data_IF_445863845838
#
_entry.id   IF_445863845838
#
_cell.length_a   1.000
_cell.length_b   1.000
_cell.length_c   1.000
_cell.angle_alpha   90.00
_cell.angle_beta   90.00
_cell.angle_gamma   90.00
#
_symmetry.space_group_name_H-M   'P 1'
#
loop_
_entity.id
_entity.type
_entity.pdbx_description
1 polymer ?
2 polymer ?
3 polymer ?
4 branched ?
#
# COMPACT_ATOMS: atom_id res chain seq x y z
N UNK A 1 -19.57 21.15 11.16
CA UNK A 1 -19.32 20.05 10.19
C UNK A 1 -19.65 18.71 10.80
N UNK A 2 -20.21 17.81 10.00
CA UNK A 2 -20.61 16.50 10.51
C UNK A 2 -19.43 15.54 10.55
N UNK A 3 -19.15 15.03 11.76
CA UNK A 3 -18.10 14.05 11.96
C UNK A 3 -18.73 12.66 11.94
N UNK A 4 -18.06 11.72 11.27
CA UNK A 4 -18.46 10.33 11.27
C UNK A 4 -17.45 9.56 12.07
N UNK A 5 -17.89 8.91 13.13
CA UNK A 5 -16.97 8.07 13.92
C UNK A 5 -17.25 6.58 13.65
N UNK A 6 -16.24 5.90 13.09
CA UNK A 6 -16.34 4.49 12.75
C UNK A 6 -15.79 3.59 13.85
N UNK A 7 -16.45 2.45 14.03
CA UNK A 7 -16.02 1.41 14.96
C UNK A 7 -16.31 0.04 14.31
N UNK A 8 -15.43 -0.98 14.52
CA UNK A 8 -14.12 -0.97 15.21
C UNK A 8 -12.98 -0.58 14.27
N UNK A 9 -11.84 -0.18 14.84
CA UNK A 9 -10.67 0.20 14.04
C UNK A 9 -10.19 -0.95 13.17
N UNK A 10 -10.26 -2.17 13.72
CA UNK A 10 -9.78 -3.37 13.05
C UNK A 10 -10.46 -4.65 13.52
N UNK A 11 -10.65 -5.57 12.56
CA UNK A 11 -11.32 -6.84 12.80
C UNK A 11 -10.50 -8.02 12.31
N UNK A 12 -10.42 -9.05 13.13
CA UNK A 12 -9.81 -10.32 12.74
C UNK A 12 -10.92 -11.36 12.61
N UNK A 13 -11.17 -11.84 11.39
CA UNK A 13 -12.40 -12.60 11.13
C UNK A 13 -12.20 -13.89 10.32
N UNK A 14 -12.72 -14.99 10.88
CA UNK A 14 -12.64 -16.31 10.26
C UNK A 14 -13.64 -16.39 9.11
N UNK A 15 -13.35 -17.24 8.13
CA UNK A 15 -14.25 -17.40 6.99
C UNK A 15 -15.56 -17.99 7.45
N UNK A 16 -16.67 -17.51 6.88
CA UNK A 16 -18.00 -18.02 7.21
C UNK A 16 -18.62 -17.34 8.43
N UNK A 17 -17.79 -16.64 9.19
CA UNK A 17 -18.24 -15.85 10.33
C UNK A 17 -18.95 -14.60 9.80
N UNK A 18 -19.94 -14.10 10.54
CA UNK A 18 -20.59 -12.86 10.13
C UNK A 18 -20.17 -11.70 11.02
N UNK A 19 -20.05 -10.52 10.41
CA UNK A 19 -19.51 -9.37 11.11
C UNK A 19 -20.32 -8.12 10.78
N UNK A 20 -20.31 -7.14 11.69
CA UNK A 20 -21.01 -5.86 11.51
C UNK A 20 -20.14 -4.67 11.88
N UNK A 21 -19.88 -3.82 10.89
CA UNK A 21 -19.10 -2.59 11.08
C UNK A 21 -20.09 -1.44 11.21
N UNK A 22 -19.97 -0.63 12.26
CA UNK A 22 -20.91 0.46 12.48
C UNK A 22 -20.29 1.82 12.21
N UNK A 23 -21.17 2.80 11.98
CA UNK A 23 -20.77 4.15 11.63
C UNK A 23 -21.80 5.14 12.18
N UNK A 24 -21.36 6.05 13.05
CA UNK A 24 -22.27 7.02 13.66
C UNK A 24 -21.97 8.44 13.20
N UNK A 25 -23.01 9.15 12.77
CA UNK A 25 -22.88 10.54 12.35
C UNK A 25 -23.09 11.50 13.51
N UNK A 26 -22.24 12.52 13.58
CA UNK A 26 -22.36 13.60 14.58
C UNK A 26 -23.73 14.29 14.54
N UNK A 27 -24.24 14.59 13.34
CA UNK A 27 -25.58 15.13 13.21
C UNK A 27 -26.45 14.25 12.31
N UNK A 28 -27.74 14.60 12.25
CA UNK A 28 -28.67 13.90 11.39
C UNK A 28 -28.28 14.06 9.90
N UNK A 29 -27.93 12.94 9.27
CA UNK A 29 -27.56 12.93 7.85
C UNK A 29 -28.59 12.15 7.01
N UNK A 30 -29.73 11.84 7.61
CA UNK A 30 -30.84 11.16 6.94
C UNK A 30 -30.40 9.80 6.39
N UNK A 31 -30.29 9.73 5.07
CA UNK A 31 -29.84 8.52 4.43
C UNK A 31 -28.73 8.79 3.42
N UNK A 32 -28.19 9.99 3.42
CA UNK A 32 -27.11 10.30 2.51
C UNK A 32 -25.80 9.71 3.04
N UNK A 33 -25.64 8.39 2.85
CA UNK A 33 -24.45 7.65 3.29
C UNK A 33 -24.10 6.49 2.36
N UNK A 34 -22.79 6.28 2.16
CA UNK A 34 -22.28 5.18 1.34
C UNK A 34 -21.24 4.36 2.11
N UNK A 35 -21.10 3.10 1.74
CA UNK A 35 -20.07 2.22 2.28
C UNK A 35 -19.12 1.83 1.15
N UNK A 36 -17.83 1.86 1.44
CA UNK A 36 -16.82 1.47 0.45
C UNK A 36 -15.97 0.35 1.00
N UNK A 37 -15.51 -0.52 0.12
CA UNK A 37 -14.49 -1.49 0.46
C UNK A 37 -13.25 -1.19 -0.37
N UNK A 38 -12.13 -0.94 0.31
CA UNK A 38 -10.85 -0.77 -0.35
C UNK A 38 -9.93 -1.92 -0.03
N UNK A 39 -9.20 -2.38 -1.05
CA UNK A 39 -8.15 -3.36 -0.84
C UNK A 39 -6.80 -2.66 -1.03
N UNK A 40 -5.83 -3.03 -0.18
CA UNK A 40 -4.49 -2.40 -0.19
C UNK A 40 -3.89 -2.45 -1.58
N UNK A 41 -3.38 -1.30 -2.04
CA UNK A 41 -2.83 -1.19 -3.38
C UNK A 41 -3.87 -0.83 -4.43
N UNK A 42 -5.14 -0.86 -4.06
CA UNK A 42 -6.23 -0.57 -5.00
C UNK A 42 -7.10 0.62 -4.59
N UNK A 43 -7.94 1.10 -5.52
CA UNK A 43 -8.90 2.17 -5.24
C UNK A 43 -10.19 1.63 -4.61
N UNK A 44 -10.90 2.50 -3.86
CA UNK A 44 -12.13 2.07 -3.20
C UNK A 44 -13.21 1.62 -4.19
N UNK A 45 -14.13 0.80 -3.71
CA UNK A 45 -15.26 0.36 -4.52
C UNK A 45 -16.56 0.53 -3.71
N UNK A 46 -17.58 1.09 -4.35
CA UNK A 46 -18.87 1.35 -3.70
C UNK A 46 -19.65 0.07 -3.41
N UNK A 47 -20.05 -0.07 -2.15
CA UNK A 47 -20.73 -1.27 -1.66
C UNK A 47 -22.21 -1.03 -1.41
N UNK A 48 -22.52 0.07 -0.74
CA UNK A 48 -23.91 0.45 -0.47
C UNK A 48 -24.05 1.94 -0.68
N UNK A 49 -25.13 2.35 -1.35
CA UNK A 49 -25.47 3.77 -1.49
C UNK A 49 -26.82 4.07 -0.84
N UNK A 50 -26.99 5.31 -0.39
CA UNK A 50 -28.18 5.75 0.37
C UNK A 50 -28.49 4.86 1.60
N UNK A 51 -27.43 4.48 2.30
CA UNK A 51 -27.49 3.75 3.56
C UNK A 51 -27.93 2.29 3.45
N UNK A 52 -28.92 2.00 2.62
CA UNK A 52 -29.52 0.65 2.58
C UNK A 52 -29.52 -0.09 1.23
N UNK A 53 -28.99 0.54 0.19
CA UNK A 53 -29.05 -0.01 -1.17
C UNK A 53 -27.75 -0.66 -1.63
N UNK A 54 -27.86 -1.94 -1.98
CA UNK A 54 -26.73 -2.74 -2.44
C UNK A 54 -26.35 -2.32 -3.86
N UNK A 55 -25.07 -1.99 -4.06
CA UNK A 55 -24.59 -1.54 -5.37
C UNK A 55 -24.35 -2.72 -6.33
N UNK A 56 -24.39 -2.44 -7.63
CA UNK A 56 -24.20 -3.44 -8.66
C UNK A 56 -22.93 -4.24 -8.46
N UNK A 57 -23.02 -5.56 -8.68
CA UNK A 57 -21.84 -6.44 -8.63
C UNK A 57 -21.28 -6.58 -7.23
N UNK A 58 -22.16 -6.51 -6.24
CA UNK A 58 -21.76 -6.70 -4.87
C UNK A 58 -22.61 -7.84 -4.30
N UNK A 59 -21.94 -8.91 -3.83
CA UNK A 59 -22.57 -10.09 -3.25
C UNK A 59 -23.66 -9.76 -2.24
N UNK A 60 -24.66 -10.64 -2.15
CA UNK A 60 -25.85 -10.42 -1.35
C UNK A 60 -25.58 -10.42 0.15
N UNK A 61 -24.43 -10.94 0.54
CA UNK A 61 -24.03 -11.02 1.95
C UNK A 61 -23.79 -9.63 2.58
N UNK A 62 -23.60 -8.63 1.72
CA UNK A 62 -23.39 -7.26 2.17
C UNK A 62 -24.72 -6.55 2.42
N UNK A 63 -24.97 -6.23 3.69
CA UNK A 63 -26.22 -5.62 4.09
C UNK A 63 -25.99 -4.21 4.65
N UNK A 64 -26.59 -3.21 4.01
CA UNK A 64 -26.60 -1.85 4.54
C UNK A 64 -27.90 -1.59 5.26
N UNK A 65 -27.82 -0.99 6.45
CA UNK A 65 -29.01 -0.59 7.18
C UNK A 65 -28.75 0.63 8.07
N UNK A 66 -29.82 1.40 8.32
CA UNK A 66 -29.74 2.57 9.18
C UNK A 66 -30.31 3.83 8.54
N UNK A 67 -30.75 4.74 9.40
CA UNK A 67 -31.13 6.10 8.99
C UNK A 67 -31.03 7.08 10.15
N UNK A 68 -30.78 8.34 9.83
CA UNK A 68 -30.63 9.36 10.82
C UNK A 68 -29.19 9.56 11.21
N UNK A 69 -28.76 8.78 12.19
CA UNK A 69 -27.51 9.04 12.89
C UNK A 69 -26.63 7.80 13.06
N UNK A 70 -27.28 6.63 13.15
CA UNK A 70 -26.60 5.37 13.39
C UNK A 70 -26.74 4.45 12.18
N UNK A 71 -25.62 4.15 11.57
CA UNK A 71 -25.58 3.28 10.42
C UNK A 71 -24.68 2.11 10.72
N UNK A 72 -24.87 1.02 9.99
CA UNK A 72 -24.06 -0.17 10.18
C UNK A 72 -24.12 -1.07 8.96
N UNK A 73 -22.94 -1.46 8.50
CA UNK A 73 -22.79 -2.42 7.44
C UNK A 73 -22.65 -3.79 8.07
N UNK A 74 -23.27 -4.78 7.43
CA UNK A 74 -23.23 -6.13 7.95
C UNK A 74 -22.79 -7.08 6.85
N UNK A 75 -21.87 -7.97 7.18
CA UNK A 75 -21.38 -8.98 6.24
C UNK A 75 -21.79 -10.37 6.73
N UNK A 76 -22.51 -11.10 5.87
CA UNK A 76 -22.96 -12.46 6.18
C UNK A 76 -22.04 -13.53 5.60
N UNK A 77 -21.56 -14.44 6.44
CA UNK A 77 -20.63 -15.48 6.01
C UNK A 77 -19.47 -14.92 5.21
N UNK A 78 -18.63 -14.13 5.89
CA UNK A 78 -17.52 -13.43 5.25
C UNK A 78 -16.63 -14.38 4.45
N UNK A 79 -16.44 -14.06 3.17
CA UNK A 79 -15.59 -14.87 2.31
C UNK A 79 -14.19 -14.33 2.26
N UNK A 80 -13.24 -15.19 1.90
CA UNK A 80 -11.83 -14.82 1.87
C UNK A 80 -11.59 -13.50 1.15
N UNK A 81 -12.30 -13.30 0.04
CA UNK A 81 -12.18 -12.07 -0.76
C UNK A 81 -12.58 -10.77 -0.01
N UNK A 82 -13.41 -10.89 1.02
CA UNK A 82 -13.90 -9.73 1.76
C UNK A 82 -12.86 -9.05 2.65
N UNK A 83 -11.60 -9.44 2.53
CA UNK A 83 -10.51 -8.77 3.26
C UNK A 83 -10.32 -7.37 2.68
N UNK A 84 -9.91 -6.43 3.51
CA UNK A 84 -9.67 -5.07 3.06
C UNK A 84 -9.96 -4.06 4.15
N UNK A 85 -10.02 -2.80 3.75
CA UNK A 85 -10.40 -1.73 4.65
C UNK A 85 -11.75 -1.20 4.21
N UNK A 86 -12.65 -1.05 5.18
CA UNK A 86 -14.01 -0.61 4.93
C UNK A 86 -14.20 0.83 5.39
N UNK A 87 -14.68 1.67 4.47
CA UNK A 87 -14.92 3.09 4.76
C UNK A 87 -16.38 3.48 4.56
N UNK A 88 -16.85 4.42 5.36
CA UNK A 88 -18.14 5.04 5.14
C UNK A 88 -17.97 6.54 4.82
N UNK A 89 -18.91 7.08 4.07
CA UNK A 89 -18.92 8.51 3.74
C UNK A 89 -20.34 9.00 3.80
N UNK A 90 -20.54 10.21 4.32
CA UNK A 90 -21.82 10.87 4.22
C UNK A 90 -21.78 11.90 3.13
N UNK A 91 -22.95 12.28 2.61
CA UNK A 91 -23.02 13.39 1.67
C UNK A 91 -24.20 14.33 1.95
N UNK A 92 -24.30 14.74 3.21
CA UNK A 92 -25.24 15.74 3.62
C UNK A 92 -24.46 16.99 3.94
N UNK A 93 -24.20 17.79 2.90
CA UNK A 93 -23.47 19.04 3.04
C UNK A 93 -21.98 18.87 2.98
N UNK A 94 -21.33 19.73 2.20
CA UNK A 94 -19.88 19.80 2.10
C UNK A 94 -19.25 20.23 3.44
N UNK A 95 -18.12 19.61 3.85
CA UNK A 95 -17.36 18.52 3.20
C UNK A 95 -17.93 17.14 3.48
N UNK A 96 -17.87 16.28 2.47
CA UNK A 96 -18.36 14.92 2.58
C UNK A 96 -17.27 14.10 3.26
N UNK A 97 -17.35 14.01 4.59
CA UNK A 97 -16.29 13.38 5.37
C UNK A 97 -16.40 11.85 5.40
N UNK A 98 -15.26 11.20 5.63
CA UNK A 98 -15.17 9.73 5.64
C UNK A 98 -15.03 9.18 7.06
N UNK A 99 -15.33 7.90 7.22
CA UNK A 99 -15.00 7.21 8.47
C UNK A 99 -13.49 7.08 8.60
N UNK A 100 -13.02 6.76 9.81
CA UNK A 100 -11.59 6.60 10.02
C UNK A 100 -11.09 5.26 9.46
N UNK A 101 -12.00 4.35 9.14
CA UNK A 101 -11.66 3.05 8.57
C UNK A 101 -11.79 1.88 9.52
N UNK A 102 -12.14 0.71 8.96
CA UNK A 102 -12.06 -0.56 9.67
C UNK A 102 -11.17 -1.51 8.88
N UNK A 103 -10.07 -1.92 9.50
CA UNK A 103 -9.16 -2.84 8.86
C UNK A 103 -9.65 -4.25 9.13
N UNK A 104 -9.94 -4.99 8.06
CA UNK A 104 -10.47 -6.34 8.19
C UNK A 104 -9.44 -7.40 7.76
N UNK A 105 -9.11 -8.29 8.69
CA UNK A 105 -8.15 -9.36 8.45
C UNK A 105 -8.87 -10.71 8.48
N UNK A 106 -8.35 -11.65 7.69
CA UNK A 106 -8.80 -13.03 7.66
C UNK A 106 -8.17 -13.81 8.82
N UNK A 107 -9.00 -14.47 9.61
CA UNK A 107 -8.52 -15.39 10.63
C UNK A 107 -8.06 -16.68 9.97
N UNK A 108 -6.96 -17.23 10.47
CA UNK A 108 -6.24 -18.34 9.85
C UNK A 108 -5.59 -19.15 10.97
N UNK A 109 -5.25 -20.41 10.69
CA UNK A 109 -4.48 -21.22 11.65
C UNK A 109 -3.05 -20.69 11.75
N UNK A 110 -2.42 -20.93 12.91
CA UNK A 110 -1.05 -20.49 13.16
C UNK A 110 -0.06 -21.14 12.20
N UNK A 111 1.02 -20.42 11.91
CA UNK A 111 2.04 -20.93 11.00
C UNK A 111 3.37 -20.28 11.34
N UNK A 112 4.39 -21.12 11.51
CA UNK A 112 5.73 -20.64 11.86
C UNK A 112 6.39 -19.95 10.66
N UNK A 113 7.23 -18.93 10.93
CA UNK A 113 7.95 -18.25 9.85
C UNK A 113 9.10 -19.09 9.29
N UNK A 114 9.39 -18.95 8.01
CA UNK A 114 10.56 -19.59 7.39
C UNK A 114 11.67 -18.56 7.18
N UNK A 115 12.71 -18.64 8.02
CA UNK A 115 13.74 -17.60 8.14
C UNK A 115 14.97 -17.86 7.27
N UNK A 116 15.37 -16.83 6.52
CA UNK A 116 16.56 -16.89 5.69
C UNK A 116 17.42 -15.66 5.96
N UNK A 117 18.72 -15.90 6.11
CA UNK A 117 19.70 -14.85 6.37
C UNK A 117 20.58 -14.61 5.13
N UNK A 118 21.09 -13.39 4.98
CA UNK A 118 21.88 -13.02 3.80
C UNK A 118 23.09 -12.12 4.15
N UNK A 119 24.27 -12.47 3.62
CA UNK A 119 25.46 -11.64 3.77
C UNK A 119 25.45 -10.45 2.80
N UNK A 120 25.99 -9.29 3.23
CA UNK A 120 26.16 -8.13 2.36
C UNK A 120 26.72 -8.53 0.99
N UNK A 121 26.09 -8.01 -0.05
CA UNK A 121 26.42 -8.34 -1.43
C UNK A 121 27.85 -7.95 -1.81
N UNK A 122 28.43 -8.71 -2.75
CA UNK A 122 29.77 -8.43 -3.27
C UNK A 122 29.80 -7.06 -3.96
N UNK A 123 28.71 -6.74 -4.68
CA UNK A 123 28.54 -5.44 -5.31
C UNK A 123 28.50 -4.29 -4.30
N UNK A 124 27.84 -4.51 -3.15
CA UNK A 124 27.71 -3.49 -2.08
C UNK A 124 29.03 -3.22 -1.33
N UNK A 125 29.90 -4.21 -1.31
CA UNK A 125 31.22 -4.07 -0.69
C UNK A 125 32.17 -3.19 -1.52
N UNK A 126 32.10 -3.35 -2.85
CA UNK A 126 32.78 -2.48 -3.81
C UNK A 126 32.19 -1.07 -3.81
N UNK A 127 31.34 -0.78 -2.82
CA UNK A 127 30.67 0.50 -2.70
C UNK A 127 30.79 1.06 -1.26
N UNK A 128 31.50 0.32 -0.40
CA UNK A 128 31.71 0.71 0.99
C UNK A 128 30.50 0.53 1.87
N UNK A 129 29.57 -0.32 1.44
CA UNK A 129 28.30 -0.52 2.13
C UNK A 129 28.14 -1.92 2.69
N UNK A 130 27.53 -2.00 3.87
CA UNK A 130 27.29 -3.27 4.56
C UNK A 130 25.88 -3.40 5.11
N UNK A 131 25.00 -4.01 4.31
CA UNK A 131 23.62 -4.27 4.71
C UNK A 131 23.36 -5.76 4.82
N UNK A 132 22.82 -6.16 5.96
CA UNK A 132 22.50 -7.57 6.22
C UNK A 132 20.99 -7.76 6.26
N UNK A 133 20.49 -8.61 5.37
CA UNK A 133 19.05 -8.77 5.19
C UNK A 133 18.58 -10.12 5.72
N UNK A 134 17.47 -10.10 6.43
CA UNK A 134 16.84 -11.31 6.95
C UNK A 134 15.36 -11.35 6.56
N UNK A 135 14.93 -12.44 5.93
CA UNK A 135 13.53 -12.60 5.54
C UNK A 135 12.79 -13.55 6.45
N UNK A 136 11.62 -13.12 6.93
CA UNK A 136 10.75 -13.96 7.75
C UNK A 136 9.45 -14.21 6.98
N UNK A 137 9.27 -15.40 6.42
CA UNK A 137 8.22 -15.61 5.43
C UNK A 137 7.02 -16.47 5.81
N UNK A 138 5.84 -15.99 5.45
CA UNK A 138 4.59 -16.73 5.58
C UNK A 138 4.30 -17.26 6.98
N UNK A 139 4.08 -16.35 7.92
CA UNK A 139 3.69 -16.71 9.28
C UNK A 139 2.33 -16.09 9.65
N UNK A 140 1.71 -16.60 10.71
CA UNK A 140 0.49 -16.03 11.27
C UNK A 140 0.45 -16.34 12.77
N UNK A 141 0.03 -15.37 13.62
CA UNK A 141 -0.48 -14.01 13.36
C UNK A 141 0.59 -12.98 13.05
N UNK A 142 0.17 -11.72 12.95
CA UNK A 142 0.98 -10.65 12.39
C UNK A 142 2.23 -10.27 13.21
N UNK A 143 2.07 -10.15 14.52
CA UNK A 143 3.17 -9.64 15.36
C UNK A 143 4.28 -10.68 15.53
N UNK A 144 5.52 -10.20 15.50
CA UNK A 144 6.69 -11.07 15.42
C UNK A 144 7.88 -10.27 15.94
N UNK A 145 8.75 -10.94 16.71
CA UNK A 145 9.96 -10.32 17.26
C UNK A 145 11.21 -10.70 16.49
N UNK A 146 12.03 -9.71 16.17
CA UNK A 146 13.33 -9.96 15.54
C UNK A 146 14.44 -9.38 16.40
N UNK A 147 15.49 -10.17 16.63
CA UNK A 147 16.70 -9.69 17.28
C UNK A 147 17.91 -10.05 16.42
N UNK A 148 18.91 -9.17 16.40
CA UNK A 148 20.14 -9.42 15.66
C UNK A 148 21.29 -9.82 16.58
N UNK A 149 22.20 -10.66 16.07
CA UNK A 149 23.42 -11.04 16.80
C UNK A 149 24.69 -11.02 15.93
N UNK A 150 25.62 -10.13 16.30
CA UNK A 150 26.89 -10.00 15.61
C UNK A 150 28.05 -10.43 16.53
N UNK A 151 28.68 -11.54 16.17
CA UNK A 151 29.78 -12.16 16.95
C UNK A 151 29.35 -12.63 18.34
N UNK A 152 28.08 -12.98 18.48
CA UNK A 152 27.51 -13.34 19.77
C UNK A 152 26.92 -12.13 20.49
N UNK A 153 27.51 -10.97 20.27
CA UNK A 153 27.00 -9.72 20.86
C UNK A 153 25.75 -9.22 20.13
N UNK A 154 24.70 -8.95 20.91
CA UNK A 154 23.41 -8.53 20.36
C UNK A 154 23.45 -7.08 19.88
N UNK A 155 22.83 -6.85 18.72
CA UNK A 155 22.77 -5.53 18.10
C UNK A 155 21.35 -4.96 18.16
N UNK A 156 21.24 -3.65 18.37
CA UNK A 156 19.97 -2.93 18.34
C UNK A 156 20.12 -1.54 17.75
N UNK A 157 20.97 -1.43 16.71
CA UNK A 157 21.33 -0.15 16.12
C UNK A 157 20.51 0.22 14.89
N UNK A 158 21.05 -0.06 13.71
CA UNK A 158 20.44 0.34 12.43
C UNK A 158 19.55 -0.73 11.80
N UNK A 159 18.67 -1.31 12.62
CA UNK A 159 17.69 -2.28 12.14
C UNK A 159 16.38 -1.57 11.80
N UNK A 160 15.86 -1.87 10.61
CA UNK A 160 14.55 -1.40 10.19
C UNK A 160 13.76 -2.54 9.58
N UNK A 161 12.50 -2.66 9.99
CA UNK A 161 11.64 -3.76 9.55
C UNK A 161 10.46 -3.30 8.71
N UNK A 162 10.13 -4.08 7.70
CA UNK A 162 8.92 -3.82 6.93
C UNK A 162 8.06 -5.08 6.92
N UNK A 163 6.79 -4.93 7.29
CA UNK A 163 5.82 -6.01 7.16
C UNK A 163 5.13 -5.92 5.80
N UNK A 164 4.53 -7.02 5.35
CA UNK A 164 3.69 -6.98 4.16
C UNK A 164 2.23 -6.96 4.57
N UNK A 165 1.35 -6.60 3.64
CA UNK A 165 -0.08 -6.75 3.85
C UNK A 165 -0.43 -8.23 3.68
N UNK A 166 -1.41 -8.70 4.45
CA UNK A 166 -1.85 -10.10 4.39
C UNK A 166 -2.24 -10.46 2.96
N UNK A 167 -1.58 -11.47 2.39
CA UNK A 167 -1.85 -11.79 0.99
C UNK A 167 -3.12 -12.59 0.76
N UNK A 168 -3.65 -12.48 -0.47
CA UNK A 168 -4.93 -13.06 -0.85
C UNK A 168 -4.90 -14.59 -0.89
N UNK A 169 -3.75 -15.16 -1.26
CA UNK A 169 -3.64 -16.61 -1.39
C UNK A 169 -3.76 -17.34 -0.04
N UNK A 170 -2.68 -17.35 0.75
CA UNK A 170 -2.64 -18.17 1.97
C UNK A 170 -2.93 -17.41 3.28
N UNK A 171 -3.29 -16.13 3.16
CA UNK A 171 -3.66 -15.27 4.28
C UNK A 171 -2.57 -15.13 5.34
N UNK A 172 -1.31 -15.27 4.93
CA UNK A 172 -0.23 -15.15 5.88
C UNK A 172 0.43 -13.77 5.80
N UNK A 173 1.45 -13.58 6.66
CA UNK A 173 2.22 -12.35 6.69
C UNK A 173 3.68 -12.65 6.45
N UNK A 174 4.37 -11.67 5.87
CA UNK A 174 5.82 -11.71 5.75
C UNK A 174 6.43 -10.40 6.21
N UNK A 175 7.71 -10.47 6.58
CA UNK A 175 8.42 -9.36 7.16
C UNK A 175 9.88 -9.48 6.79
N UNK A 176 10.52 -8.33 6.52
CA UNK A 176 11.95 -8.29 6.30
C UNK A 176 12.60 -7.48 7.43
N UNK A 177 13.83 -7.86 7.77
CA UNK A 177 14.61 -7.11 8.75
C UNK A 177 15.98 -6.79 8.14
N UNK A 178 16.41 -5.53 8.26
CA UNK A 178 17.65 -5.09 7.59
C UNK A 178 18.62 -4.30 8.45
N UNK A 179 19.76 -4.92 8.74
CA UNK A 179 20.83 -4.30 9.50
C UNK A 179 21.77 -3.61 8.53
N UNK A 180 21.76 -2.28 8.59
CA UNK A 180 22.57 -1.47 7.70
C UNK A 180 23.72 -0.87 8.51
N UNK A 181 24.92 -1.40 8.30
CA UNK A 181 26.09 -1.00 9.08
C UNK A 181 27.21 -0.37 8.24
N UNK A 182 28.21 0.19 8.94
CA UNK A 182 29.30 0.98 8.34
C UNK A 182 29.89 0.57 6.99
N UNK A 183 29.96 -0.75 6.75
CA UNK A 183 30.62 -1.30 5.56
C UNK A 183 32.06 -1.65 5.90
N UNK A 184 32.67 -0.76 6.69
CA UNK A 184 33.94 -0.99 7.32
C UNK A 184 33.64 -1.73 8.64
N UNK A 185 32.48 -1.44 9.21
CA UNK A 185 32.03 -2.01 10.49
C UNK A 185 31.69 -3.48 10.37
N UNK A 186 31.40 -3.91 9.15
CA UNK A 186 31.06 -5.29 8.83
C UNK A 186 32.29 -6.20 8.85
N UNK A 187 33.42 -5.72 8.35
CA UNK A 187 34.66 -6.50 8.28
C UNK A 187 35.37 -6.67 9.62
N UNK A 188 34.89 -5.94 10.63
CA UNK A 188 35.40 -6.03 11.99
C UNK A 188 34.76 -7.18 12.79
N UNK A 189 33.92 -7.97 12.13
CA UNK A 189 33.29 -9.17 12.71
C UNK A 189 33.09 -10.22 11.62
N UNK A 190 32.67 -11.42 12.01
CA UNK A 190 32.32 -12.45 11.03
C UNK A 190 31.07 -13.30 11.33
N UNK A 191 30.67 -13.37 12.60
CA UNK A 191 29.51 -14.18 13.01
C UNK A 191 28.21 -13.38 13.04
N UNK A 192 27.27 -13.72 12.16
CA UNK A 192 26.03 -12.94 12.02
C UNK A 192 24.76 -13.78 12.20
N UNK A 193 23.91 -13.36 13.13
CA UNK A 193 22.72 -14.13 13.51
C UNK A 193 21.42 -13.30 13.49
N UNK A 194 20.36 -13.94 12.99
CA UNK A 194 19.02 -13.37 12.89
C UNK A 194 18.04 -14.19 13.73
N UNK A 195 17.53 -13.60 14.81
CA UNK A 195 16.65 -14.30 15.77
C UNK A 195 15.18 -13.92 15.70
N UNK A 196 14.36 -14.83 15.17
CA UNK A 196 12.91 -14.63 15.08
C UNK A 196 12.15 -15.38 16.18
N UNK A 197 11.36 -14.63 16.95
CA UNK A 197 10.49 -15.22 17.97
C UNK A 197 9.02 -14.94 17.63
N UNK A 198 8.26 -16.01 17.45
CA UNK A 198 6.85 -15.94 17.03
C UNK A 198 5.96 -16.75 17.98
N UNK A 199 4.70 -16.36 18.10
CA UNK A 199 3.69 -17.09 18.85
C UNK A 199 3.86 -18.64 18.78
N UNK A 200 4.01 -19.18 17.57
CA UNK A 200 4.09 -20.64 17.35
C UNK A 200 5.15 -21.39 18.16
N UNK A 201 6.20 -20.70 18.61
CA UNK A 201 7.23 -21.30 19.47
C UNK A 201 7.92 -20.33 20.45
N UNK A 202 8.30 -20.88 21.60
CA UNK A 202 9.15 -20.17 22.57
C UNK A 202 10.62 -20.20 22.13
N UNK A 203 11.03 -21.33 21.51
CA UNK A 203 12.36 -21.47 20.90
C UNK A 203 12.54 -20.56 19.67
N UNK A 204 13.36 -19.50 19.79
CA UNK A 204 13.54 -18.59 18.66
C UNK A 204 14.22 -19.28 17.48
N UNK A 205 13.71 -19.06 16.26
CA UNK A 205 14.37 -19.57 15.05
C UNK A 205 15.66 -18.76 14.84
N UNK A 206 16.79 -19.47 14.83
CA UNK A 206 18.07 -18.82 14.58
C UNK A 206 18.58 -19.18 13.18
N UNK A 207 18.95 -18.18 12.41
CA UNK A 207 19.65 -18.41 11.17
C UNK A 207 20.88 -17.52 11.16
N UNK A 208 22.00 -18.08 10.70
CA UNK A 208 23.26 -17.38 10.77
C UNK A 208 24.24 -17.69 9.62
N UNK A 209 25.17 -16.77 9.40
CA UNK A 209 26.31 -17.01 8.50
C UNK A 209 27.61 -16.48 9.11
N UNK A 210 28.72 -17.07 8.67
CA UNK A 210 30.06 -16.55 8.96
C UNK A 210 30.55 -15.79 7.74
N UNK A 211 31.10 -14.60 7.96
CA UNK A 211 31.68 -13.81 6.87
C UNK A 211 32.92 -14.50 6.31
N UNK A 212 33.90 -14.77 7.20
CA UNK A 212 35.11 -15.49 6.83
C UNK A 212 34.85 -17.00 6.80
N UNK A 213 33.93 -17.40 5.90
CA UNK A 213 33.55 -18.81 5.66
C UNK A 213 32.57 -18.94 4.49
N UNK B 1 -16.91 -0.21 -20.33
CA UNK B 1 -17.75 0.28 -19.20
C UNK B 1 -17.46 1.74 -18.87
N UNK B 2 -17.93 2.18 -17.71
CA UNK B 2 -17.58 3.49 -17.16
C UNK B 2 -16.11 3.47 -16.79
N UNK B 3 -15.37 4.50 -17.22
CA UNK B 3 -13.97 4.60 -16.82
C UNK B 3 -13.47 6.01 -16.61
N UNK B 4 -12.65 6.17 -15.57
CA UNK B 4 -12.02 7.44 -15.23
C UNK B 4 -10.52 7.19 -15.08
N UNK B 5 -9.71 7.76 -15.98
CA UNK B 5 -8.25 7.58 -15.92
C UNK B 5 -7.53 8.86 -15.47
N UNK B 6 -6.81 8.77 -14.35
CA UNK B 6 -6.07 9.91 -13.80
C UNK B 6 -4.64 9.94 -14.31
N UNK B 7 -4.07 11.14 -14.38
CA UNK B 7 -2.71 11.37 -14.90
C UNK B 7 -2.15 12.69 -14.36
N UNK B 8 -0.87 12.94 -14.62
CA UNK B 8 -0.27 14.24 -14.31
C UNK B 8 0.53 14.27 -13.02
N UNK B 9 0.34 13.26 -12.18
CA UNK B 9 0.96 13.23 -10.86
C UNK B 9 2.45 12.94 -10.91
N UNK B 10 3.19 13.42 -9.92
CA UNK B 10 4.64 13.30 -9.90
C UNK B 10 5.25 14.11 -8.77
N UNK B 11 6.57 14.27 -8.81
CA UNK B 11 7.30 14.96 -7.76
C UNK B 11 7.23 16.48 -7.97
N UNK B 12 6.85 17.20 -6.92
CA UNK B 12 6.78 18.65 -6.97
C UNK B 12 7.39 19.23 -5.72
N UNK B 13 8.32 20.17 -5.92
CA UNK B 13 8.91 20.98 -4.87
C UNK B 13 7.81 21.65 -4.04
N UNK B 14 7.95 21.68 -2.70
CA UNK B 14 7.01 22.44 -1.88
C UNK B 14 6.90 23.88 -2.35
N UNK B 15 5.69 24.43 -2.29
CA UNK B 15 5.40 25.78 -2.77
C UNK B 15 5.37 25.83 -4.30
N UNK B 16 5.14 24.68 -4.92
CA UNK B 16 5.04 24.58 -6.38
C UNK B 16 3.62 24.32 -6.86
N UNK B 17 3.48 24.11 -8.17
CA UNK B 17 2.19 23.95 -8.81
C UNK B 17 2.13 22.71 -9.68
N UNK B 18 0.95 22.08 -9.73
CA UNK B 18 0.75 20.92 -10.58
C UNK B 18 -0.70 20.91 -10.99
N UNK B 19 -0.97 20.44 -12.20
CA UNK B 19 -2.33 20.28 -12.68
C UNK B 19 -2.60 18.83 -13.05
N UNK B 20 -3.20 18.08 -12.11
CA UNK B 20 -3.58 16.68 -12.37
C UNK B 20 -4.89 16.59 -13.17
N UNK B 21 -5.05 15.47 -13.88
CA UNK B 21 -6.14 15.34 -14.85
C UNK B 21 -6.92 14.07 -14.64
N UNK B 22 -8.13 14.06 -15.21
CA UNK B 22 -9.00 12.91 -15.15
C UNK B 22 -9.80 12.85 -16.45
N UNK B 23 -9.60 11.76 -17.19
CA UNK B 23 -10.29 11.55 -18.45
C UNK B 23 -11.46 10.60 -18.25
N UNK B 24 -12.64 10.99 -18.71
CA UNK B 24 -13.84 10.20 -18.48
C UNK B 24 -14.37 9.61 -19.79
N UNK B 25 -14.93 8.42 -19.71
CA UNK B 25 -15.55 7.78 -20.87
C UNK B 25 -16.46 6.63 -20.47
N UNK B 26 -17.44 6.33 -21.31
CA UNK B 26 -18.42 5.30 -21.03
C UNK B 26 -19.63 5.79 -20.28
N UNK B 27 -19.75 7.11 -20.13
CA UNK B 27 -20.94 7.72 -19.51
C UNK B 27 -21.09 9.19 -19.91
N UNK B 28 -22.29 9.73 -19.75
CA UNK B 28 -22.56 11.10 -20.16
C UNK B 28 -21.94 12.08 -19.18
N UNK B 29 -20.69 12.42 -19.42
CA UNK B 29 -19.92 13.27 -18.51
C UNK B 29 -20.63 14.58 -18.13
N UNK B 30 -21.15 15.32 -19.10
CA UNK B 30 -21.62 16.68 -18.83
C UNK B 30 -22.86 16.78 -17.95
N UNK B 31 -23.54 15.66 -17.70
CA UNK B 31 -24.69 15.66 -16.77
C UNK B 31 -24.36 15.19 -15.34
N UNK B 32 -23.11 14.81 -15.08
CA UNK B 32 -22.73 14.28 -13.78
C UNK B 32 -21.98 15.27 -12.92
N UNK B 33 -22.26 15.27 -11.63
CA UNK B 33 -21.42 15.98 -10.67
C UNK B 33 -20.16 15.15 -10.52
N UNK B 34 -19.03 15.81 -10.30
CA UNK B 34 -17.74 15.14 -10.16
C UNK B 34 -16.97 15.66 -8.94
N UNK B 35 -16.12 14.83 -8.35
CA UNK B 35 -15.28 15.28 -7.23
C UNK B 35 -13.91 14.64 -7.24
N UNK B 36 -12.99 15.21 -6.45
CA UNK B 36 -11.67 14.62 -6.20
C UNK B 36 -11.57 14.15 -4.73
N UNK B 37 -10.95 13.00 -4.54
CA UNK B 37 -10.69 12.46 -3.19
C UNK B 37 -9.22 12.06 -3.10
N UNK B 38 -8.58 12.36 -1.97
CA UNK B 38 -7.16 12.04 -1.76
C UNK B 38 -6.93 11.04 -0.63
N UNK B 39 -5.78 10.36 -0.67
CA UNK B 39 -5.41 9.37 0.32
C UNK B 39 -3.92 9.43 0.53
N UNK B 40 -3.50 10.04 1.64
CA UNK B 40 -2.11 10.07 2.04
C UNK B 40 -1.61 8.64 2.33
N UNK B 41 -0.34 8.35 1.98
CA UNK B 41 0.25 7.02 2.16
C UNK B 41 0.00 6.44 3.57
N UNK B 42 -0.71 5.31 3.60
CA UNK B 42 -1.02 4.61 4.85
C UNK B 42 -2.24 5.15 5.58
N UNK B 43 -2.67 6.35 5.23
CA UNK B 43 -3.78 7.01 5.91
C UNK B 43 -5.15 6.74 5.25
N UNK B 44 -6.19 7.39 5.77
CA UNK B 44 -7.55 7.25 5.25
C UNK B 44 -7.91 8.20 4.13
N UNK B 45 -9.15 8.10 3.65
CA UNK B 45 -9.62 8.89 2.50
C UNK B 45 -10.10 10.26 2.94
N UNK B 46 -9.64 11.30 2.25
CA UNK B 46 -10.06 12.66 2.53
C UNK B 46 -10.70 13.28 1.30
N UNK B 47 -11.89 13.80 1.46
CA UNK B 47 -12.58 14.48 0.38
C UNK B 47 -11.97 15.87 0.15
N UNK B 48 -11.72 16.20 -1.11
CA UNK B 48 -10.97 17.40 -1.46
C UNK B 48 -11.87 18.48 -2.07
N UNK B 49 -12.62 18.13 -3.11
CA UNK B 49 -13.33 19.14 -3.88
C UNK B 49 -14.42 18.50 -4.73
N UNK B 50 -15.42 19.30 -5.09
CA UNK B 50 -16.50 18.84 -5.94
C UNK B 50 -16.93 19.93 -6.92
N UNK B 51 -17.54 19.51 -8.03
CA UNK B 51 -18.04 20.39 -9.07
C UNK B 51 -19.34 19.85 -9.68
N UNK B 52 -20.36 20.69 -9.74
CA UNK B 52 -21.66 20.31 -10.29
C UNK B 52 -21.68 20.48 -11.82
N UNK B 53 -22.69 19.94 -12.47
CA UNK B 53 -22.77 19.99 -13.93
C UNK B 53 -23.15 21.37 -14.47
N UNK B 54 -22.99 21.55 -15.77
CA UNK B 54 -23.31 22.79 -16.45
C UNK B 54 -24.72 23.29 -16.12
N UNK B 55 -25.71 22.41 -16.21
CA UNK B 55 -27.10 22.74 -15.91
C UNK B 55 -27.30 23.34 -14.50
N UNK B 56 -26.35 23.06 -13.60
CA UNK B 56 -26.39 23.61 -12.25
C UNK B 56 -25.31 24.67 -12.04
N UNK B 57 -24.93 25.35 -13.12
CA UNK B 57 -24.00 26.48 -13.09
C UNK B 57 -22.59 26.17 -12.61
N UNK B 58 -22.18 24.90 -12.68
CA UNK B 58 -20.82 24.48 -12.35
C UNK B 58 -20.41 24.85 -10.93
N UNK B 59 -21.35 24.92 -9.99
CA UNK B 59 -21.01 25.38 -8.64
C UNK B 59 -20.01 24.45 -7.96
N UNK B 60 -19.01 25.04 -7.28
CA UNK B 60 -17.87 24.28 -6.74
C UNK B 60 -17.83 24.22 -5.21
N UNK B 61 -17.23 23.16 -4.68
CA UNK B 61 -17.09 22.97 -3.22
C UNK B 61 -15.67 22.54 -2.95
N UNK B 62 -15.12 22.96 -1.80
CA UNK B 62 -13.75 22.64 -1.46
C UNK B 62 -13.61 22.21 -0.01
N UNK B 63 -12.44 21.70 0.35
CA UNK B 63 -12.15 21.41 1.74
C UNK B 63 -11.37 22.59 2.31
N UNK B 64 -11.57 22.86 3.60
CA UNK B 64 -10.90 23.98 4.25
C UNK B 64 -9.37 23.98 4.12
N UNK B 65 -8.74 22.80 4.16
CA UNK B 65 -7.27 22.71 4.09
C UNK B 65 -6.73 22.92 2.66
N UNK B 66 -7.64 23.01 1.70
CA UNK B 66 -7.28 23.06 0.29
C UNK B 66 -7.80 24.32 -0.40
N UNK B 67 -8.77 24.98 0.22
CA UNK B 67 -9.42 26.18 -0.32
C UNK B 67 -8.44 27.33 -0.57
N UNK B 68 -8.77 28.16 -1.58
CA UNK B 68 -7.91 29.27 -2.06
C UNK B 68 -6.61 28.79 -2.73
N UNK B 69 -6.38 27.49 -2.74
CA UNK B 69 -5.08 26.92 -3.08
C UNK B 69 -5.23 25.89 -4.20
N UNK B 70 -6.36 25.20 -4.20
CA UNK B 70 -6.72 24.22 -5.23
C UNK B 70 -7.95 24.72 -5.97
N UNK B 71 -7.93 24.66 -7.30
CA UNK B 71 -9.13 24.96 -8.07
C UNK B 71 -9.52 23.79 -8.99
N UNK B 72 -10.72 23.26 -8.75
CA UNK B 72 -11.29 22.17 -9.54
C UNK B 72 -12.01 22.75 -10.75
N UNK B 73 -11.83 22.11 -11.91
CA UNK B 73 -12.49 22.55 -13.15
C UNK B 73 -12.80 21.38 -14.07
N UNK B 74 -13.61 21.64 -15.09
CA UNK B 74 -13.99 20.62 -16.07
C UNK B 74 -14.12 21.15 -17.51
N UNK B 75 -13.56 20.41 -18.44
CA UNK B 75 -13.82 20.65 -19.85
C UNK B 75 -14.81 19.59 -20.34
N UNK B 76 -16.06 20.00 -20.51
CA UNK B 76 -17.13 19.11 -20.95
C UNK B 76 -16.94 18.66 -22.41
N UNK B 77 -16.34 19.53 -23.22
CA UNK B 77 -16.07 19.28 -24.64
C UNK B 77 -15.14 18.08 -24.87
N UNK B 78 -14.27 17.83 -23.90
CA UNK B 78 -13.32 16.76 -24.00
C UNK B 78 -13.54 15.68 -22.94
N UNK B 79 -14.54 15.89 -22.07
CA UNK B 79 -14.86 14.98 -20.96
C UNK B 79 -13.70 14.86 -19.98
N UNK B 80 -13.20 16.01 -19.55
CA UNK B 80 -12.01 16.06 -18.72
C UNK B 80 -12.28 16.79 -17.41
N UNK B 81 -11.75 16.24 -16.32
CA UNK B 81 -11.81 16.89 -15.00
C UNK B 81 -10.39 17.22 -14.56
N UNK B 82 -10.20 18.43 -14.02
CA UNK B 82 -8.87 18.89 -13.63
C UNK B 82 -8.80 19.31 -12.17
N UNK B 83 -7.58 19.31 -11.63
CA UNK B 83 -7.29 19.91 -10.34
C UNK B 83 -6.00 20.73 -10.43
N UNK B 84 -6.12 22.06 -10.48
CA UNK B 84 -4.97 22.95 -10.37
C UNK B 84 -4.55 23.06 -8.92
N UNK B 85 -3.31 22.71 -8.63
CA UNK B 85 -2.83 22.77 -7.26
C UNK B 85 -1.66 23.75 -7.15
N UNK B 86 -1.93 24.89 -6.54
CA UNK B 86 -0.91 25.92 -6.31
C UNK B 86 -0.42 25.91 -4.87
N UNK B 87 0.76 26.49 -4.64
CA UNK B 87 1.36 26.56 -3.30
C UNK B 87 1.15 25.26 -2.51
N UNK B 88 1.74 24.19 -3.04
CA UNK B 88 1.60 22.85 -2.47
C UNK B 88 2.37 22.73 -1.15
N UNK B 89 1.78 22.01 -0.20
CA UNK B 89 2.43 21.73 1.08
C UNK B 89 2.73 20.24 1.22
N UNK B 90 3.63 19.90 2.14
CA UNK B 90 4.01 18.51 2.43
C UNK B 90 2.81 17.60 2.70
N UNK B 91 1.85 18.10 3.49
CA UNK B 91 0.67 17.30 3.86
C UNK B 91 -0.32 17.10 2.70
N UNK B 92 0.05 17.61 1.51
CA UNK B 92 -0.74 17.42 0.29
C UNK B 92 -0.27 16.21 -0.53
N UNK B 93 0.85 15.62 -0.10
CA UNK B 93 1.35 14.36 -0.67
C UNK B 93 0.31 13.26 -0.50
N UNK B 94 -0.10 12.66 -1.61
CA UNK B 94 -1.19 11.68 -1.59
C UNK B 94 -1.46 11.06 -2.95
N UNK B 95 -2.27 10.01 -2.92
CA UNK B 95 -2.86 9.45 -4.11
C UNK B 95 -4.15 10.21 -4.36
N UNK B 96 -4.26 10.84 -5.52
CA UNK B 96 -5.45 11.64 -5.83
C UNK B 96 -6.42 10.88 -6.70
N UNK B 97 -7.65 10.81 -6.22
CA UNK B 97 -8.70 10.06 -6.91
C UNK B 97 -9.74 10.96 -7.54
N UNK B 98 -10.15 10.56 -8.73
CA UNK B 98 -11.24 11.19 -9.44
C UNK B 98 -12.46 10.28 -9.26
N UNK B 99 -13.49 10.82 -8.62
CA UNK B 99 -14.69 10.05 -8.23
C UNK B 99 -15.94 10.64 -8.88
N UNK B 100 -16.82 9.78 -9.38
CA UNK B 100 -18.03 10.27 -10.01
C UNK B 100 -19.17 10.43 -9.00
N UNK B 101 -20.00 11.45 -9.22
CA UNK B 101 -21.18 11.74 -8.42
C UNK B 101 -20.93 11.59 -6.92
N UNK B 102 -21.58 10.59 -6.34
CA UNK B 102 -21.58 10.39 -4.90
C UNK B 102 -20.73 9.16 -4.53
N UNK B 103 -20.02 8.60 -5.52
CA UNK B 103 -19.00 7.59 -5.25
C UNK B 103 -19.16 6.23 -5.92
N UNK B 104 -19.95 6.16 -6.99
CA UNK B 104 -20.22 4.89 -7.64
C UNK B 104 -19.02 4.34 -8.42
N UNK B 105 -18.21 5.26 -8.93
CA UNK B 105 -17.00 4.92 -9.69
C UNK B 105 -15.80 5.76 -9.27
N UNK B 106 -14.66 5.11 -9.11
CA UNK B 106 -13.41 5.79 -8.79
C UNK B 106 -12.39 5.47 -9.88
N UNK B 107 -11.46 6.39 -10.11
CA UNK B 107 -10.35 6.12 -11.02
C UNK B 107 -9.26 5.35 -10.31
N UNK B 108 -8.16 5.11 -10.99
CA UNK B 108 -7.08 4.30 -10.42
C UNK B 108 -6.09 5.12 -9.56
N UNK B 109 -6.05 6.44 -9.79
CA UNK B 109 -5.21 7.34 -9.00
C UNK B 109 -3.88 7.71 -9.64
N UNK B 110 -3.47 8.96 -9.43
CA UNK B 110 -2.08 9.37 -9.63
C UNK B 110 -1.52 9.75 -8.28
N UNK B 111 -0.24 9.45 -8.07
CA UNK B 111 0.45 9.88 -6.87
C UNK B 111 0.95 11.32 -6.99
N UNK B 112 0.78 12.07 -5.91
CA UNK B 112 1.49 13.33 -5.76
C UNK B 112 2.45 13.23 -4.58
N UNK B 113 3.68 13.70 -4.78
CA UNK B 113 4.71 13.69 -3.77
C UNK B 113 5.26 15.11 -3.61
N UNK B 114 4.99 15.71 -2.45
CA UNK B 114 5.51 17.03 -2.15
C UNK B 114 6.72 16.89 -1.21
N UNK B 115 7.91 17.17 -1.76
CA UNK B 115 9.18 16.96 -1.05
C UNK B 115 10.27 17.78 -1.73
N UNK B 116 11.21 18.29 -0.94
CA UNK B 116 12.35 19.03 -1.52
C UNK B 116 13.57 18.13 -1.76
N UNK B 117 13.39 16.82 -1.54
CA UNK B 117 14.43 15.82 -1.79
C UNK B 117 14.60 15.59 -3.29
N UNK B 118 15.80 15.17 -3.68
CA UNK B 118 16.17 15.06 -5.10
C UNK B 118 15.94 13.65 -5.64
N UNK B 119 15.54 13.56 -6.90
CA UNK B 119 15.35 12.26 -7.57
C UNK B 119 16.68 11.53 -7.72
N UNK B 120 16.69 10.28 -7.25
CA UNK B 120 17.90 9.46 -7.20
C UNK B 120 17.61 8.04 -7.70
N UNK B 121 18.48 7.50 -8.58
CA UNK B 121 18.39 6.08 -8.96
C UNK B 121 18.82 5.15 -7.82
N UNK B 122 18.25 3.93 -7.75
CA UNK B 122 18.60 2.99 -6.68
C UNK B 122 19.85 2.17 -6.99
N UNK B 123 20.46 1.63 -5.94
CA UNK B 123 21.52 0.62 -6.08
C UNK B 123 20.90 -0.76 -5.85
N UNK B 124 21.03 -1.63 -6.86
CA UNK B 124 20.43 -2.97 -6.81
C UNK B 124 21.46 -4.02 -6.44
N UNK B 125 21.19 -4.77 -5.39
CA UNK B 125 22.08 -5.85 -4.95
C UNK B 125 21.41 -7.23 -5.02
N UNK B 126 22.12 -8.26 -5.50
CA UNK B 126 21.59 -9.61 -5.35
C UNK B 126 21.75 -10.11 -3.91
N UNK B 127 20.71 -10.79 -3.41
CA UNK B 127 20.79 -11.47 -2.13
C UNK B 127 20.90 -12.97 -2.34
N UNK B 128 22.09 -13.52 -2.05
CA UNK B 128 22.37 -14.94 -2.21
C UNK B 128 22.58 -15.57 -0.84
N UNK B 129 22.30 -16.89 -0.69
CA UNK B 129 22.33 -17.51 0.63
C UNK B 129 23.74 -17.68 1.13
N UNK B 130 23.93 -17.65 2.45
CA UNK B 130 25.27 -17.71 3.04
C UNK B 130 25.40 -18.57 4.29
N UNK B 131 26.64 -18.95 4.61
CA UNK B 131 26.92 -19.86 5.73
C UNK B 131 26.75 -21.29 5.28
N UNK B 132 25.50 -21.73 5.18
CA UNK B 132 25.16 -23.08 4.76
C UNK B 132 24.18 -23.78 5.70
N UNK B 133 24.22 -25.12 5.70
CA UNK B 133 23.28 -25.98 6.43
C UNK B 133 21.83 -25.63 6.03
N UNK B 134 21.40 -26.12 4.87
CA UNK B 134 20.09 -25.80 4.31
C UNK B 134 19.01 -26.77 4.82
N UNK B 135 17.93 -26.24 5.42
CA UNK B 135 16.92 -27.07 6.10
C UNK B 135 15.56 -27.04 5.39
N UNK B 136 15.61 -26.83 4.08
CA UNK B 136 14.44 -26.64 3.26
C UNK B 136 14.77 -26.98 1.82
N UNK B 137 13.89 -27.77 1.21
CA UNK B 137 13.96 -28.07 -0.22
C UNK B 137 13.84 -26.82 -1.09
N UNK B 138 13.06 -25.84 -0.62
CA UNK B 138 12.94 -24.54 -1.28
C UNK B 138 13.99 -23.57 -0.75
N UNK B 139 14.73 -22.94 -1.65
CA UNK B 139 15.70 -21.91 -1.25
C UNK B 139 15.17 -20.52 -1.57
N UNK B 140 15.27 -19.62 -0.58
CA UNK B 140 14.79 -18.25 -0.73
C UNK B 140 15.93 -17.32 -1.17
N UNK B 141 15.69 -16.59 -2.25
CA UNK B 141 16.65 -15.64 -2.78
C UNK B 141 15.97 -14.27 -2.84
N UNK B 142 16.77 -13.22 -3.00
CA UNK B 142 16.23 -11.87 -3.02
C UNK B 142 16.98 -10.82 -3.82
N UNK B 143 16.51 -9.60 -3.71
CA UNK B 143 17.16 -8.43 -4.26
C UNK B 143 16.89 -7.24 -3.37
N UNK B 144 17.95 -6.67 -2.81
CA UNK B 144 17.88 -5.44 -2.02
C UNK B 144 17.99 -4.23 -2.93
N UNK B 145 17.13 -3.24 -2.70
CA UNK B 145 17.14 -2.02 -3.48
C UNK B 145 17.39 -0.85 -2.54
N UNK B 146 18.53 -0.20 -2.68
CA UNK B 146 18.96 0.81 -1.70
C UNK B 146 19.08 2.22 -2.28
N UNK B 147 18.68 3.21 -1.48
CA UNK B 147 18.82 4.64 -1.80
C UNK B 147 18.12 5.13 -3.06
N UNK B 148 16.80 5.28 -3.00
CA UNK B 148 16.06 5.80 -4.15
C UNK B 148 15.01 6.85 -3.77
N UNK B 149 14.79 7.79 -4.68
CA UNK B 149 13.72 8.79 -4.57
C UNK B 149 13.27 9.22 -5.97
N UNK B 150 11.96 9.41 -6.18
CA UNK B 150 10.87 9.07 -5.27
C UNK B 150 10.32 7.67 -5.53
N UNK B 151 9.25 7.30 -4.83
CA UNK B 151 8.49 6.09 -5.13
C UNK B 151 7.70 6.30 -6.43
N UNK B 152 7.34 5.21 -7.12
CA UNK B 152 7.56 3.82 -6.74
C UNK B 152 8.68 3.15 -7.51
N UNK B 153 8.97 1.90 -7.14
CA UNK B 153 9.80 1.00 -7.92
C UNK B 153 8.99 -0.25 -8.27
N UNK B 154 9.48 -0.98 -9.25
CA UNK B 154 8.84 -2.19 -9.73
C UNK B 154 9.88 -3.31 -9.73
N UNK B 155 9.65 -4.32 -8.89
CA UNK B 155 10.50 -5.53 -8.89
C UNK B 155 9.72 -6.73 -9.42
N UNK B 156 10.30 -7.42 -10.41
CA UNK B 156 9.78 -8.70 -10.90
C UNK B 156 10.93 -9.70 -11.04
N UNK B 157 10.60 -10.96 -11.25
CA UNK B 157 11.61 -12.00 -11.36
C UNK B 157 11.54 -12.75 -12.70
N UNK B 158 12.70 -12.93 -13.34
CA UNK B 158 12.80 -13.58 -14.65
C UNK B 158 11.77 -13.11 -15.67
N UNK B 159 11.85 -11.84 -16.05
CA UNK B 159 10.93 -11.26 -17.05
C UNK B 159 9.43 -11.40 -16.71
N UNK B 160 9.14 -11.93 -15.53
CA UNK B 160 7.76 -12.15 -15.09
C UNK B 160 7.37 -13.61 -14.97
N UNK B 161 8.32 -14.51 -15.26
CA UNK B 161 8.07 -15.97 -15.23
C UNK B 161 7.75 -16.49 -13.84
N UNK B 162 8.37 -15.86 -12.83
CA UNK B 162 8.18 -16.25 -11.44
C UNK B 162 7.03 -15.46 -10.82
N UNK B 163 5.81 -15.97 -10.98
CA UNK B 163 4.61 -15.29 -10.51
C UNK B 163 4.38 -15.40 -9.00
N UNK B 164 4.62 -16.60 -8.46
CA UNK B 164 4.36 -16.89 -7.05
C UNK B 164 5.64 -17.17 -6.27
N UNK B 165 5.53 -17.15 -4.93
CA UNK B 165 6.68 -17.29 -4.04
C UNK B 165 7.43 -15.98 -3.87
N UNK B 166 6.82 -14.90 -4.35
CA UNK B 166 7.48 -13.60 -4.44
C UNK B 166 6.88 -12.58 -3.46
N UNK B 167 7.68 -12.16 -2.48
CA UNK B 167 7.27 -11.12 -1.55
C UNK B 167 8.01 -9.81 -1.80
N UNK B 168 7.28 -8.78 -2.22
CA UNK B 168 7.83 -7.44 -2.35
C UNK B 168 7.42 -6.59 -1.14
N UNK B 169 8.42 -6.20 -0.35
CA UNK B 169 8.19 -5.48 0.90
C UNK B 169 8.05 -3.98 0.65
N UNK B 170 7.15 -3.31 1.40
CA UNK B 170 6.78 -1.90 1.22
C UNK B 170 7.93 -0.92 0.91
N UNK B 171 8.72 -0.53 1.92
CA UNK B 171 9.72 0.55 1.80
C UNK B 171 9.83 1.35 3.09
N UNK B 172 10.92 2.10 3.24
CA UNK B 172 11.12 2.93 4.42
C UNK B 172 11.98 4.15 4.08
N UNK B 173 11.68 5.29 4.69
CA UNK B 173 12.52 6.49 4.59
C UNK B 173 13.49 6.53 5.75
N UNK B 174 14.74 6.91 5.48
CA UNK B 174 15.68 7.21 6.55
C UNK B 174 16.23 8.64 6.39
N UNK B 175 16.86 8.91 5.25
CA UNK B 175 17.43 10.22 5.00
C UNK B 175 17.00 10.70 3.62
N UNK B 176 15.70 10.94 3.47
CA UNK B 176 15.07 11.30 2.20
C UNK B 176 15.36 10.26 1.10
N UNK B 177 15.64 9.03 1.53
CA UNK B 177 15.91 7.92 0.61
C UNK B 177 15.10 6.69 0.99
N UNK B 178 14.64 5.96 -0.02
CA UNK B 178 13.81 4.76 0.18
C UNK B 178 14.62 3.46 0.03
N UNK B 179 14.17 2.42 0.73
CA UNK B 179 14.85 1.12 0.71
C UNK B 179 13.87 -0.06 0.87
N UNK B 180 13.87 -0.95 -0.12
CA UNK B 180 13.05 -2.17 -0.06
C UNK B 180 13.78 -3.40 -0.57
N UNK B 181 13.38 -4.56 -0.07
CA UNK B 181 13.90 -5.83 -0.54
C UNK B 181 12.80 -6.62 -1.21
N UNK B 182 13.18 -7.56 -2.07
CA UNK B 182 12.24 -8.50 -2.62
C UNK B 182 12.77 -9.89 -2.40
N UNK B 183 11.87 -10.84 -2.15
CA UNK B 183 12.25 -12.22 -1.88
C UNK B 183 11.53 -13.19 -2.80
N UNK B 184 12.25 -14.25 -3.20
CA UNK B 184 11.72 -15.28 -4.09
C UNK B 184 12.13 -16.67 -3.59
N UNK B 185 11.20 -17.63 -3.63
CA UNK B 185 11.50 -19.02 -3.23
C UNK B 185 11.44 -20.02 -4.40
N UNK B 186 12.57 -20.65 -4.68
CA UNK B 186 12.68 -21.62 -5.76
C UNK B 186 13.24 -22.95 -5.25
N UNK B 187 12.83 -24.08 -5.87
CA UNK B 187 13.42 -25.39 -5.56
C UNK B 187 14.93 -25.41 -5.77
N UNK B 188 15.61 -26.41 -5.21
CA UNK B 188 17.06 -26.58 -5.43
C UNK B 188 17.34 -27.15 -6.83
N UNK B 189 16.39 -27.87 -7.41
CA UNK B 189 16.48 -28.33 -8.80
C UNK B 189 16.53 -27.14 -9.76
N UNK B 190 15.78 -26.10 -9.41
CA UNK B 190 15.68 -24.86 -10.18
C UNK B 190 16.95 -23.99 -10.11
N UNK B 191 17.71 -24.10 -9.01
CA UNK B 191 18.81 -23.17 -8.76
C UNK B 191 20.04 -23.83 -8.11
N UNK B 192 21.26 -23.54 -8.61
CA UNK B 192 21.66 -22.61 -9.68
C UNK B 192 21.52 -23.17 -11.11
N UNK B 193 20.82 -24.29 -11.23
CA UNK B 193 20.57 -24.95 -12.51
C UNK B 193 19.88 -24.06 -13.55
N UNK B 194 19.14 -23.06 -13.09
CA UNK B 194 18.62 -22.02 -13.98
C UNK B 194 19.04 -20.64 -13.49
N UNK B 195 18.91 -19.64 -14.37
CA UNK B 195 19.35 -18.29 -14.06
C UNK B 195 18.18 -17.43 -13.54
N UNK B 196 18.17 -17.21 -12.23
CA UNK B 196 17.14 -16.40 -11.58
C UNK B 196 17.59 -14.93 -11.46
N UNK B 197 16.97 -14.07 -12.25
CA UNK B 197 17.32 -12.64 -12.26
C UNK B 197 16.16 -11.81 -11.73
N UNK B 198 16.47 -10.69 -11.07
CA UNK B 198 15.44 -9.74 -10.67
C UNK B 198 15.38 -8.53 -11.61
N UNK B 199 14.17 -8.03 -11.87
CA UNK B 199 13.96 -6.94 -12.82
C UNK B 199 13.50 -5.67 -12.12
N UNK B 200 14.46 -4.89 -11.61
CA UNK B 200 14.16 -3.64 -10.91
C UNK B 200 13.97 -2.50 -11.90
N UNK B 201 12.85 -1.79 -11.76
CA UNK B 201 12.58 -0.61 -12.54
C UNK B 201 12.35 0.58 -11.62
N UNK B 202 12.82 1.75 -12.05
CA UNK B 202 12.58 3.01 -11.34
C UNK B 202 12.19 4.01 -12.41
N UNK B 203 10.87 4.25 -12.59
CA UNK B 203 10.36 5.07 -13.68
C UNK B 203 10.97 6.47 -13.73
N UNK B 204 11.05 7.13 -12.58
CA UNK B 204 11.55 8.51 -12.46
C UNK B 204 12.94 8.72 -13.08
N UNK B 205 13.97 8.14 -12.47
CA UNK B 205 15.34 8.29 -12.96
C UNK B 205 15.65 7.49 -14.22
N UNK B 206 14.60 6.95 -14.86
CA UNK B 206 14.72 6.13 -16.07
C UNK B 206 15.67 4.94 -15.92
N UNK B 207 15.77 4.39 -14.71
CA UNK B 207 16.68 3.26 -14.42
C UNK B 207 16.02 1.90 -14.64
N UNK B 208 16.75 1.01 -15.31
CA UNK B 208 16.39 -0.39 -15.46
C UNK B 208 17.60 -1.24 -15.17
N UNK B 209 17.51 -2.07 -14.14
CA UNK B 209 18.62 -2.93 -13.73
C UNK B 209 18.16 -4.38 -13.68
N UNK B 210 18.98 -5.28 -14.20
CA UNK B 210 18.73 -6.69 -14.09
C UNK B 210 19.92 -7.38 -13.42
N UNK B 211 19.71 -7.89 -12.21
CA UNK B 211 20.77 -8.60 -11.50
C UNK B 211 20.48 -10.08 -11.41
N UNK B 212 21.41 -10.89 -11.90
CA UNK B 212 21.40 -12.32 -11.68
C UNK B 212 21.84 -12.59 -10.25
N UNK B 213 21.37 -13.70 -9.68
CA UNK B 213 21.83 -14.10 -8.36
C UNK B 213 22.84 -15.23 -8.54
N UNK B 214 24.04 -15.00 -8.01
CA UNK B 214 25.17 -15.91 -8.17
C UNK B 214 25.53 -16.59 -6.87
N UNK B 215 25.89 -17.88 -6.94
CA UNK B 215 26.39 -18.60 -5.76
C UNK B 215 27.71 -17.98 -5.27
N UNK B 216 27.79 -17.67 -3.98
CA UNK B 216 28.95 -16.97 -3.40
C UNK B 216 30.29 -17.75 -3.46
N UNK C 5 -30.42 7.68 -12.34
CA UNK C 5 -30.58 7.76 -10.86
C UNK C 5 -29.83 8.99 -10.31
N UNK C 6 -30.38 10.17 -10.63
CA UNK C 6 -29.75 11.47 -10.36
C UNK C 6 -28.23 11.62 -10.44
N UNK C 7 -27.76 12.22 -11.54
CA UNK C 7 -26.36 12.50 -11.82
C UNK C 7 -25.81 13.74 -11.10
N UNK C 8 -26.71 14.62 -10.68
CA UNK C 8 -26.33 15.88 -10.05
C UNK C 8 -27.37 16.30 -9.02
N UNK C 9 -27.45 15.58 -7.89
CA UNK C 9 -28.50 15.79 -6.88
C UNK C 9 -28.42 17.14 -6.17
N UNK C 10 -29.56 17.82 -6.08
CA UNK C 10 -29.66 19.15 -5.48
C UNK C 10 -29.99 19.18 -3.98
N UNK C 11 -30.37 18.02 -3.41
CA UNK C 11 -30.64 17.85 -1.97
C UNK C 11 -31.93 18.55 -1.45
X LIG D 1 -27.66 29.64 -12.71
X LIG D 1 -29.10 29.41 -12.25
X LIG D 1 -30.12 30.09 -13.15
X LIG D 1 -29.64 31.43 -13.74
X LIG D 1 -28.16 31.48 -14.10
X LIG D 1 -27.70 32.88 -14.53
X LIG D 1 -29.94 27.40 -11.15
X LIG D 1 -30.26 25.94 -11.28
X LIG D 1 -29.40 27.99 -12.21
X LIG D 1 -31.28 30.32 -12.38
X LIG D 1 -30.39 31.66 -14.91
X LIG D 1 -27.41 31.01 -13.00
X LIG D 1 -27.74 33.76 -13.43
X LIG D 1 -30.19 28.00 -10.10
X LIG D 2 -31.68 32.46 -14.86
X LIG D 2 -32.51 33.11 -15.95
X LIG D 2 -32.92 34.49 -15.45
X LIG D 2 -33.60 34.39 -14.07
X LIG D 2 -32.83 33.50 -13.07
X LIG D 2 -33.70 33.16 -11.86
X LIG D 2 -31.67 32.12 -18.01
X LIG D 2 -30.36 31.93 -18.72
X LIG D 2 -31.76 33.17 -17.19
X LIG D 2 -33.81 35.05 -16.39
X LIG D 2 -33.81 35.69 -13.54
X LIG D 2 -32.43 32.28 -13.68
X LIG D 2 -32.92 32.64 -10.82
X LIG D 2 -32.60 31.32 -18.20
X LIG D 3 -35.23 35.97 -13.57
X LIG D 3 -35.56 37.05 -12.53
X LIG D 3 -36.97 37.63 -12.71
X LIG D 3 -37.45 37.69 -14.17
X LIG D 3 -37.08 36.43 -14.95
X LIG D 3 -37.54 36.43 -16.40
X LIG D 3 -34.56 38.05 -12.56
X LIG D 3 -37.06 38.93 -12.15
X LIG D 3 -38.84 37.89 -14.21
X LIG D 3 -35.68 36.31 -14.87
X LIG D 3 -36.84 37.38 -17.18
X LIG D 4 -37.27 38.91 -10.70
X LIG D 4 -38.45 39.82 -10.33
X LIG D 4 -38.08 41.30 -10.52
X LIG D 4 -36.69 41.67 -9.99
X LIG D 4 -35.63 40.60 -10.26
X LIG D 4 -34.37 40.87 -9.44
X LIG D 4 -38.85 39.57 -9.00
X LIG D 4 -39.05 42.10 -9.89
X LIG D 4 -36.28 42.89 -10.58
X LIG D 4 -36.12 39.29 -9.97
X LIG D 4 -33.37 39.94 -9.79
#
# INVERSE_FOLDING_TARGET
YIQMTQSPASLSVSVGETVTITCRASENIYSFLAWYQQKQGKSPQLLVYAATNLADGVPSRFSGSGSGTQFSLKINSLQSEDFGTYYCQHFWGTPFTFGSGTKLEIKRSDAAPTVSIFPPSAAQLSSGGGSVVCFLNNFYPKDINVKWKIDGAERGNGVLNSWTSQDSADSTYSMSSTLTSGGDEYERHNSYTCEATHKTSTSPIVKSFNRAA
EVQLVESGGGLVQPKGSLKISCAASGFTFNIYAMNWVRQAPGKGLEWVARIRSQSNNYTTYYADSVKDRFTISRDDSQSMLYLQMNNLKTEDTAMYYCVRQMGDYWGQGTTLTVSSAVKTPPSVYPLAPGGGAISNSMVTLGCLVNGYFPEPVTVTWNAGSLGSGVHTFPAVLQSDLYTLSSSVTVPVSTWPSEAVTCNVAHPASATSVDKAISPV
VATALNPDPSQK
NAG C1 C2 C3 C4 C5 C6 C7 C8 N2 O3 O4 O5 O6 O7
NAG C1 C2 C3 C4 C5 C6 C7 C8 N2 O3 O4 O5 O6 O7
BMA C1 C2 C3 C4 C5 C6 O2 O3 O4 O5 O6
MAN C1 C2 C3 C4 C5 C6 O2 O3 O4 O5 O6
#
